data_IF_988586902183
#
_entry.id   IF_988586902183
#
_cell.length_a   1.000
_cell.length_b   1.000
_cell.length_c   1.000
_cell.angle_alpha   90.00
_cell.angle_beta   90.00
_cell.angle_gamma   90.00
#
_symmetry.space_group_name_H-M   'P 1'
#
loop_
_entity.id
_entity.type
_entity.pdbx_description
1 polymer ?
#
# COMPACT_ATOMS: atom_id res chain seq x y z
N UNK A 1 -14.00 -6.10 -13.32
CA UNK A 1 -14.90 -7.35 -13.50
C UNK A 1 -16.17 -6.91 -14.09
N UNK A 2 -16.99 -6.62 -13.63
CA UNK A 2 -18.31 -6.59 -14.22
C UNK A 2 -18.12 -6.04 -15.71
N UNK A 3 -17.66 -4.79 -16.25
CA UNK A 3 -17.61 -4.58 -17.55
C UNK A 3 -17.06 -5.99 -17.59
N UNK A 4 -16.29 -6.62 -17.95
CA UNK A 4 -15.57 -7.45 -18.58
C UNK A 4 -16.38 -8.44 -19.10
N UNK A 5 -17.77 -8.88 -18.18
CA UNK A 5 -18.64 -9.80 -18.11
C UNK A 5 -19.78 -8.81 -18.65
N UNK A 6 -20.18 -7.84 -18.62
CA UNK A 6 -21.67 -6.93 -19.32
C UNK A 6 -20.85 -7.04 -20.82
N UNK A 7 -19.68 -6.80 -20.92
CA UNK A 7 -19.27 -6.88 -23.05
C UNK A 7 -19.47 -8.60 -23.49
N UNK A 8 -19.57 -9.16 -22.97
CA UNK A 8 -20.67 -10.89 -23.33
C UNK A 8 -22.05 -10.71 -23.71
N UNK A 9 -22.72 -9.67 -23.03
CA UNK A 9 -23.65 -9.04 -23.29
C UNK A 9 -24.31 -8.46 -23.94
N UNK A 10 -23.48 -6.96 -24.25
CA UNK A 10 -24.48 -5.87 -24.38
C UNK A 10 -22.89 -5.23 -25.42
N UNK A 11 -22.98 -4.54 -26.49
CA UNK A 11 -22.20 -4.12 -27.25
C UNK A 11 -21.33 -2.65 -26.25
N UNK A 12 -19.95 -3.13 -26.79
CA UNK A 12 -19.15 -1.83 -25.95
C UNK A 12 -19.28 -0.56 -26.18
N UNK A 13 -19.16 0.36 -25.43
CA UNK A 13 -20.03 2.05 -25.50
C UNK A 13 -21.18 1.77 -25.49
N UNK A 14 -22.04 0.55 -25.51
CA UNK A 14 -23.62 0.72 -25.19
C UNK A 14 -24.54 1.60 -24.09
N UNK A 15 -25.66 1.75 -23.61
CA UNK A 15 -26.16 2.59 -22.72
C UNK A 15 -26.37 1.12 -21.70
N UNK A 16 -26.62 0.20 -22.56
CA UNK A 16 -27.39 -1.14 -22.14
C UNK A 16 -26.35 -1.76 -21.24
N UNK A 17 -24.92 -1.53 -21.50
CA UNK A 17 -23.87 -2.45 -20.75
C UNK A 17 -23.95 -1.70 -19.31
N UNK A 18 -23.65 0.07 -19.77
CA UNK A 18 -23.63 0.84 -18.58
C UNK A 18 -24.59 0.73 -17.64
N UNK A 19 -25.67 0.95 -18.08
CA UNK A 19 -26.86 0.71 -17.15
C UNK A 19 -26.72 -0.78 -16.08
N UNK A 20 -26.39 -1.98 -17.08
CA UNK A 20 -26.41 -3.21 -16.49
C UNK A 20 -25.28 -3.65 -15.43
N UNK A 21 -24.00 -2.90 -15.90
CA UNK A 21 -22.77 -2.54 -14.94
C UNK A 21 -23.14 -1.48 -13.74
N UNK A 22 -24.10 -0.74 -13.59
CA UNK A 22 -24.37 -0.10 -12.59
C UNK A 22 -25.40 -0.53 -11.59
N UNK A 23 -26.11 -1.13 -12.26
CA UNK A 23 -27.51 -1.79 -11.05
C UNK A 23 -26.59 -3.19 -10.27
N UNK A 24 -25.55 -3.67 -10.93
CA UNK A 24 -24.78 -4.74 -10.22
C UNK A 24 -24.08 -4.15 -9.35
N UNK A 25 -23.30 -2.67 -9.50
CA UNK A 25 -22.63 -1.91 -9.01
C UNK A 25 -23.36 -1.79 -7.91
N UNK A 26 -24.48 -1.09 -7.62
CA UNK A 26 -25.59 -0.78 -6.70
C UNK A 26 -25.83 -1.98 -5.59
N UNK A 27 -25.93 -2.81 -6.22
CA UNK A 27 -26.18 -4.23 -5.43
C UNK A 27 -25.05 -4.38 -4.50
N UNK A 28 -23.55 -4.34 -4.72
CA UNK A 28 -22.36 -4.01 -3.82
C UNK A 28 -22.25 -2.69 -3.43
N UNK A 29 -22.43 -2.00 -3.56
CA UNK A 29 -22.54 -0.52 -3.21
C UNK A 29 -23.62 -1.02 -1.75
N UNK A 30 -24.50 -1.36 -1.57
CA UNK A 30 -25.78 -1.55 -0.84
C UNK A 30 -25.54 -3.00 0.08
N UNK A 31 -24.26 -3.44 0.40
CA UNK A 31 -23.52 -4.29 0.77
C UNK A 31 -24.51 -5.89 0.49
N UNK A 32 -25.10 -5.91 -0.79
CA UNK A 32 -25.92 -7.33 -1.58
C UNK A 32 -24.88 -7.95 -2.23
N UNK A 33 -23.66 -8.26 -1.84
CA UNK A 33 -22.50 -9.14 -2.85
C UNK A 33 -23.37 -10.79 -2.90
N UNK A 34 -23.79 -11.43 -1.46
CA UNK A 34 -24.70 -12.49 -1.57
C UNK A 34 -25.56 -12.78 -2.64
N UNK A 35 -26.71 -11.70 -2.59
CA UNK A 35 -27.48 -11.71 -3.13
C UNK A 35 -27.61 -11.24 -5.42
N UNK A 36 -26.46 -10.61 -5.25
CA UNK A 36 -25.49 -10.35 -6.55
C UNK A 36 -24.96 -12.04 -7.11
N UNK A 37 -24.60 -12.25 -6.33
CA UNK A 37 -24.16 -13.51 -6.60
C UNK A 37 -24.64 -14.65 -6.99
N UNK A 38 -26.30 -14.93 -6.15
CA UNK A 38 -26.96 -15.74 -6.46
C UNK A 38 -28.19 -15.46 -8.06
N UNK A 39 -27.89 -13.93 -8.06
CA UNK A 39 -28.62 -13.61 -9.26
C UNK A 39 -27.81 -13.68 -10.51
N UNK A 40 -26.40 -13.79 -10.58
CA UNK A 40 -25.55 -14.31 -11.22
C UNK A 40 -25.79 -16.09 -11.56
N UNK A 41 -25.31 -16.45 -10.54
CA UNK A 41 -25.81 -18.12 -10.85
C UNK A 41 -27.01 -18.41 -11.50
N UNK A 42 -28.12 -17.76 -11.12
CA UNK A 42 -29.24 -17.98 -11.83
C UNK A 42 -29.67 -17.49 -13.31
N UNK A 43 -28.56 -16.31 -13.52
CA UNK A 43 -28.22 -15.77 -14.87
C UNK A 43 -27.34 -16.85 -15.63
N UNK A 44 -26.54 -17.76 -15.16
CA UNK A 44 -26.07 -18.37 -15.62
C UNK A 44 -26.45 -19.99 -15.94
N UNK A 45 -27.83 -19.86 -15.25
CA UNK A 45 -27.85 -21.06 -15.86
C UNK A 45 -29.18 -21.43 -16.27
N UNK A 46 -29.91 -20.10 -16.57
CA UNK A 46 -31.08 -19.57 -17.98
C UNK A 46 -30.43 -20.00 -19.33
N UNK A 47 -28.71 -19.76 -19.25
CA UNK A 47 -28.39 -19.72 -20.58
C UNK A 47 -28.05 -21.33 -21.14
N UNK A 48 -27.95 -21.82 -22.32
CA UNK A 48 -28.22 -23.05 -22.59
C UNK A 48 -26.30 -23.53 -22.63
N UNK A 49 -26.33 -24.79 -22.04
CA UNK A 49 -25.11 -25.08 -22.17
C UNK A 49 -24.23 -25.50 -23.39
N UNK A 50 -25.78 -26.10 -24.70
CA UNK A 50 -25.64 -26.39 -25.83
C UNK A 50 -24.71 -25.53 -26.89
N UNK A 51 -25.97 -24.05 -26.75
CA UNK A 51 -25.54 -22.95 -27.68
C UNK A 51 -24.56 -22.33 -27.91
N UNK A 52 -23.97 -22.15 -28.87
CA UNK A 52 -22.33 -21.54 -28.97
C UNK A 52 -22.87 -20.06 -28.96
N UNK A 53 -23.27 -19.52 -28.95
CA UNK A 53 -23.43 -17.67 -28.66
C UNK A 53 -23.40 -18.24 -27.76
N UNK A 54 -23.78 -18.80 -26.73
CA UNK A 54 -23.90 -18.79 -24.85
C UNK A 54 -22.87 -19.00 -24.37
N UNK A 55 -22.34 -19.68 -24.99
CA UNK A 55 -20.49 -20.46 -24.23
C UNK A 55 -19.55 -19.22 -23.68
N UNK A 56 -19.61 -18.35 -24.67
CA UNK A 56 -18.67 -16.70 -24.04
C UNK A 56 -19.74 -16.43 -23.21
N UNK A 57 -20.67 -16.11 -23.17
CA UNK A 57 -21.21 -15.58 -21.98
C UNK A 57 -21.29 -16.64 -20.83
N UNK A 58 -21.28 -17.93 -21.06
CA UNK A 58 -21.05 -18.98 -19.50
C UNK A 58 -20.17 -18.90 -19.30
N UNK A 59 -18.81 -18.44 -19.72
CA UNK A 59 -17.57 -18.41 -18.89
C UNK A 59 -17.52 -16.88 -18.66
N UNK A 60 -17.13 -15.94 -19.17
CA UNK A 60 -17.22 -14.75 -18.41
C UNK A 60 -18.00 -14.88 -16.81
N UNK A 61 -19.21 -15.17 -17.01
CA UNK A 61 -20.23 -15.43 -15.86
C UNK A 61 -19.41 -16.51 -14.71
N UNK A 62 -18.98 -17.30 -14.89
CA UNK A 62 -18.37 -18.40 -14.15
C UNK A 62 -17.06 -17.58 -14.08
N UNK A 63 -16.41 -17.21 -14.57
CA UNK A 63 -14.74 -16.21 -13.89
C UNK A 63 -15.35 -15.18 -12.90
N UNK A 64 -16.54 -14.68 -13.43
CA UNK A 64 -16.82 -13.72 -12.31
C UNK A 64 -17.53 -14.03 -11.09
N UNK A 65 -18.51 -15.36 -11.02
CA UNK A 65 -18.68 -15.93 -9.76
C UNK A 65 -17.88 -16.44 -9.02
N UNK A 66 -16.45 -16.88 -10.07
CA UNK A 66 -15.78 -17.70 -9.07
C UNK A 66 -14.65 -16.91 -8.48
N UNK A 67 -14.66 -15.31 -8.81
CA UNK A 67 -14.01 -14.15 -8.43
C UNK A 67 -14.81 -13.81 -6.91
N UNK A 68 -16.22 -13.54 -7.21
CA UNK A 68 -17.00 -13.11 -6.18
C UNK A 68 -17.40 -14.17 -5.31
N UNK A 69 -17.63 -15.27 -5.39
CA UNK A 69 -17.67 -15.87 -4.56
C UNK A 69 -16.46 -16.23 -3.51
N UNK A 70 -14.98 -16.31 -3.58
CA UNK A 70 -14.02 -16.22 -2.89
C UNK A 70 -14.07 -15.01 -2.38
N UNK A 71 -14.65 -13.85 -2.68
CA UNK A 71 -14.18 -12.59 -1.67
C UNK A 71 -15.87 -12.18 -1.35
N UNK A 72 -16.78 -12.73 -0.73
CA UNK A 72 -17.68 -12.12 -0.68
C UNK A 72 -17.38 -11.54 0.84
N UNK A 73 -17.03 -12.64 1.87
CA UNK A 73 -16.49 -11.39 3.07
C UNK A 73 -16.01 -10.20 2.91
N UNK A 74 -15.07 -10.09 1.99
CA UNK A 74 -14.43 -8.77 1.75
C UNK A 74 -15.37 -7.93 0.52
N UNK A 75 -16.65 -7.92 0.17
CA UNK A 75 -17.24 -7.25 -0.31
C UNK A 75 -18.45 -6.81 -0.23
N UNK A 76 -18.24 -6.39 1.48
CA UNK A 76 -19.54 -6.08 2.54
C UNK A 76 -18.74 -3.99 2.38
N UNK A 77 -19.29 -4.17 0.70
CA UNK A 77 -19.05 -2.54 1.31
C UNK A 77 -19.82 -1.37 1.81
N UNK A 78 -21.29 -2.00 1.81
CA UNK A 78 -21.79 -0.79 2.66
C UNK A 78 -21.41 -0.60 3.82
N UNK A 79 -20.91 -1.29 4.96
CA UNK A 79 -20.12 -1.64 6.47
C UNK A 79 -19.08 -0.71 6.19
N UNK A 80 -18.39 -1.11 5.34
CA UNK A 80 -17.05 -0.32 4.57
C UNK A 80 -17.29 1.31 5.00
N UNK A 81 -18.01 1.64 3.65
CA UNK A 81 -18.53 3.38 3.68
C UNK A 81 -19.12 3.45 5.05
N UNK A 82 -20.03 2.77 5.45
CA UNK A 82 -20.73 3.07 7.10
C UNK A 82 -19.76 2.93 8.52
N UNK A 83 -18.25 2.60 8.08
CA UNK A 83 -17.45 2.61 8.81
C UNK A 83 -16.29 3.93 8.43
N UNK A 84 -16.66 4.52 7.24
CA UNK A 84 -15.55 5.52 6.98
C UNK A 84 -14.20 5.14 6.43
N UNK A 85 -14.54 3.76 6.12
CA UNK A 85 -13.24 2.63 5.54
C UNK A 85 -12.99 3.03 3.94
N UNK A 86 -11.52 2.98 3.82
CA UNK A 86 -11.61 2.98 1.93
C UNK A 86 -11.69 2.16 1.35
N UNK A 87 -12.69 1.70 0.29
CA UNK A 87 -13.41 0.89 -0.57
C UNK A 87 -12.63 0.86 -1.87
N UNK A 88 -11.75 1.88 -2.12
CA UNK A 88 -10.49 1.67 -3.28
C UNK A 88 -9.38 1.78 -2.84
N UNK A 89 -8.51 1.06 -3.87
CA UNK A 89 -7.06 0.84 -3.79
C UNK A 89 -6.28 2.23 -3.88
N UNK A 90 -7.20 3.60 -4.59
CA UNK A 90 -6.33 3.77 -5.13
C UNK A 90 -5.42 5.27 -4.41
N UNK A 91 -6.06 5.06 -2.91
CA UNK A 91 -5.23 6.24 -2.06
C UNK A 91 -4.21 5.23 -1.16
N UNK A 92 -4.23 4.06 -1.16
CA UNK A 92 -2.92 3.06 -1.16
C UNK A 92 -1.96 3.32 -2.29
N UNK A 93 -2.46 3.01 -3.62
CA UNK A 93 -1.37 2.78 -4.54
C UNK A 93 -0.73 4.59 -4.89
N UNK A 94 -1.87 5.41 -4.67
CA UNK A 94 -1.38 7.16 -4.66
C UNK A 94 0.01 6.83 -3.33
N UNK A 95 -0.29 6.40 -2.55
CA UNK A 95 0.73 6.75 -1.33
C UNK A 95 2.06 6.00 -1.69
N UNK A 96 1.89 4.71 -2.60
CA UNK A 96 3.17 3.79 -2.63
C UNK A 96 3.88 4.50 -4.03
N UNK A 97 3.37 4.81 -5.15
CA UNK A 97 3.31 6.07 -5.89
C UNK A 97 4.28 6.94 -5.37
N UNK A 98 3.90 7.71 -4.40
CA UNK A 98 4.16 9.22 -3.72
C UNK A 98 5.56 8.90 -3.00
N UNK A 99 5.21 8.04 -2.04
CA UNK A 99 6.21 7.81 -1.05
C UNK A 99 7.69 6.68 -1.15
N UNK A 100 7.19 5.65 -2.58
CA UNK A 100 8.06 4.94 -2.81
C UNK A 100 8.71 5.21 -4.70
N UNK A 101 7.79 5.39 -5.06
CA UNK A 101 8.14 5.39 -6.80
C UNK A 101 9.12 6.89 -7.21
N UNK A 102 7.99 8.06 -6.31
CA UNK A 102 8.86 8.98 -6.34
C UNK A 102 10.01 8.94 -6.34
N UNK A 103 10.95 8.70 -5.14
CA UNK A 103 11.99 8.47 -5.14
C UNK A 103 13.20 7.06 -5.15
N UNK A 104 12.79 6.31 -5.28
CA UNK A 104 13.28 5.28 -5.57
C UNK A 104 13.30 4.54 -7.14
N UNK A 105 11.94 4.78 -7.71
CA UNK A 105 11.84 4.63 -9.43
C UNK A 105 11.98 5.27 -10.27
N UNK A 106 13.28 6.04 -10.40
CA UNK A 106 14.05 7.06 -11.08
C UNK A 106 15.50 6.12 -11.81
N UNK A 107 15.42 6.73 -12.99
CA UNK A 107 16.60 5.57 -14.27
C UNK A 107 18.11 5.89 -13.62
N UNK A 108 18.54 4.49 -13.45
CA UNK A 108 19.78 3.93 -13.03
C UNK A 108 19.91 3.88 -11.52
N UNK A 109 18.83 4.14 -10.95
CA UNK A 109 19.05 3.79 -9.39
C UNK A 109 19.09 2.08 -9.32
N UNK A 110 19.91 1.51 -8.21
CA UNK A 110 20.05 0.53 -7.76
C UNK A 110 19.95 0.23 -6.15
N UNK A 111 19.26 -0.23 -5.42
CA UNK A 111 19.14 -0.52 -4.12
C UNK A 111 19.28 -1.98 -3.74
N UNK A 112 19.85 -1.77 -2.90
CA UNK A 112 19.83 -3.14 -1.46
C UNK A 112 18.73 -3.20 -0.78
N UNK A 113 18.49 -4.39 -0.57
CA UNK A 113 17.35 -4.15 0.49
C UNK A 113 17.32 -3.24 2.00
N UNK A 114 18.63 -3.06 2.30
CA UNK A 114 19.11 -2.50 4.06
C UNK A 114 19.14 -0.79 3.72
N UNK A 115 19.76 -0.62 2.40
CA UNK A 115 19.46 0.26 1.88
C UNK A 115 18.36 1.30 1.62
N UNK A 116 17.51 0.41 0.77
CA UNK A 116 16.30 0.68 0.32
C UNK A 116 15.13 1.00 1.49
N UNK A 117 15.62 0.68 2.45
CA UNK A 117 14.11 0.75 4.13
C UNK A 117 15.17 1.96 4.51
N UNK A 118 16.19 2.22 4.60
CA UNK A 118 16.54 3.01 5.78
C UNK A 118 16.19 4.41 5.10
N UNK A 119 16.23 4.34 3.91
CA UNK A 119 15.81 5.78 2.42
C UNK A 119 14.29 5.83 2.65
N UNK A 120 13.45 4.86 2.73
CA UNK A 120 12.42 4.43 3.24
C UNK A 120 11.45 5.42 4.14
N UNK A 121 12.24 4.78 5.28
CA UNK A 121 12.17 5.78 6.92
C UNK A 121 12.81 7.06 6.94
N UNK A 122 13.36 7.46 5.77
CA UNK A 122 14.11 9.11 6.13
C UNK A 122 12.96 9.42 5.11
N UNK A 123 12.26 9.08 3.81
CA UNK A 123 11.22 9.81 3.09
C UNK A 123 9.93 9.70 3.88
N UNK A 124 9.34 8.59 4.95
CA UNK A 124 8.41 8.96 6.03
C UNK A 124 8.62 9.24 6.65
N UNK A 125 9.67 10.03 7.03
CA UNK A 125 9.98 11.48 8.29
C UNK A 125 9.94 12.45 7.74
N UNK A 126 10.66 12.69 6.65
CA UNK A 126 10.29 13.92 5.68
C UNK A 126 9.01 14.36 5.12
N UNK A 127 7.89 13.60 4.70
CA UNK A 127 6.55 13.40 4.33
C UNK A 127 6.13 13.81 5.61
N UNK A 128 5.98 13.31 6.69
CA UNK A 128 4.91 13.63 7.63
C UNK A 128 5.79 15.17 8.69
N UNK A 129 6.93 15.62 8.67
CA UNK A 129 7.46 16.35 8.67
C UNK A 129 7.76 16.42 10.56
N UNK A 130 8.77 14.64 10.68
CA UNK A 130 8.86 14.67 11.83
C UNK A 130 10.66 14.60 12.07
N UNK A 131 11.26 15.83 11.52
CA UNK A 131 11.96 15.76 11.52
C UNK A 131 13.23 16.06 13.18
N UNK A 132 12.42 16.71 13.68
CA UNK A 132 13.24 17.45 15.04
C UNK A 132 12.39 16.09 16.54
N UNK A 133 11.56 15.21 16.02
CA UNK A 133 11.14 13.94 16.86
C UNK A 133 11.98 13.05 16.44
N UNK A 134 12.91 12.96 15.34
CA UNK A 134 13.63 12.18 14.86
C UNK A 134 14.87 12.53 15.45
N UNK A 135 15.00 13.69 15.70
CA UNK A 135 16.63 14.15 15.89
C UNK A 135 16.37 14.36 17.62
N UNK A 136 15.40 14.16 18.33
CA UNK A 136 15.58 13.88 19.76
C UNK A 136 15.37 12.65 20.02
N UNK A 137 14.85 11.74 19.38
CA UNK A 137 15.31 10.44 19.48
C UNK A 137 16.82 9.71 19.50
N UNK A 138 17.21 10.43 18.33
CA UNK A 138 18.22 10.00 18.27
C UNK A 138 19.36 10.23 18.69
N UNK A 139 19.47 11.92 19.47
CA UNK A 139 20.28 12.17 20.54
C UNK A 139 19.83 11.63 21.58
N UNK A 140 19.14 11.64 22.11
CA UNK A 140 18.39 10.84 23.54
C UNK A 140 19.16 9.25 23.13
N UNK A 141 19.41 7.99 22.68
CA UNK A 141 20.21 6.97 22.59
C UNK A 141 21.52 7.48 22.11
N UNK A 142 21.94 8.75 21.94
CA UNK A 142 23.28 8.67 21.56
C UNK A 142 23.49 9.00 23.11
N UNK A 143 23.38 9.82 24.06
CA UNK A 143 23.92 10.06 25.25
C UNK A 143 23.81 8.80 26.31
N UNK A 144 22.55 7.89 25.98
CA UNK A 144 22.36 6.55 26.89
C UNK A 144 23.95 5.82 26.48
N UNK A 145 24.20 5.55 24.83
CA UNK A 145 25.17 4.77 24.60
C UNK A 145 26.45 6.01 25.21
N UNK A 146 26.69 7.06 25.32
CA UNK A 146 27.55 7.38 26.20
C UNK A 146 27.41 7.32 27.43
N UNK A 147 26.67 7.39 27.65
CA UNK A 147 26.81 7.11 29.05
C UNK A 147 27.23 5.83 29.74
N UNK A 148 26.92 4.52 28.75
CA UNK A 148 27.35 3.24 28.80
C UNK A 148 28.84 3.09 28.86
N UNK A 149 29.74 4.37 28.65
CA UNK A 149 30.45 4.08 28.07
C UNK A 149 30.94 3.41 26.43
N UNK A 150 29.91 3.16 26.06
CA UNK A 150 30.06 2.97 24.38
C UNK A 150 30.68 3.82 22.96
N UNK A 151 31.53 3.37 22.48
CA UNK A 151 32.06 4.10 21.67
C UNK A 151 30.95 5.16 20.65
N UNK A 152 30.83 5.84 20.90
CA UNK A 152 30.08 6.60 19.49
C UNK A 152 30.70 7.48 18.69
N UNK A 153 30.73 7.64 17.37
CA UNK A 153 31.16 8.13 16.07
C UNK A 153 30.64 9.36 16.30
N UNK A 154 31.34 10.70 16.87
CA UNK A 154 30.92 11.73 16.54
C UNK A 154 31.19 12.16 15.01
N UNK A 155 30.55 12.68 14.15
CA UNK A 155 30.83 13.41 12.66
C UNK A 155 29.96 14.91 12.54
N UNK A 156 31.46 15.45 13.07
CA UNK A 156 31.27 17.48 13.12
C UNK A 156 32.32 17.90 11.09
N UNK A 157 31.38 18.82 11.07
CA UNK A 157 32.33 19.35 10.13
C UNK A 157 33.07 20.46 10.10
N UNK A 158 33.58 20.83 11.79
CA UNK A 158 34.45 21.34 12.61
C UNK A 158 34.69 20.60 13.65
N UNK A 159 36.34 20.77 13.28
CA UNK A 159 37.19 20.26 14.56
C UNK A 159 36.77 20.05 15.76
N UNK A 160 36.38 18.95 16.96
CA UNK A 160 35.91 18.89 18.07
C UNK A 160 37.12 19.43 18.41
N UNK A 161 37.43 20.23 19.34
CA UNK A 161 38.79 20.04 20.36
C UNK A 161 38.09 19.26 21.78
N UNK A 162 38.87 17.67 21.58
CA UNK A 162 37.68 16.88 22.61
C UNK A 162 38.65 17.08 24.01
N UNK A 163 39.70 17.68 23.81
CA UNK A 163 40.58 17.99 25.13
C UNK A 163 40.57 19.54 25.91
N UNK A 164 39.64 20.22 26.23
CA UNK A 164 39.39 21.48 26.86
C UNK A 164 40.04 21.17 27.99
N UNK A 165 41.61 21.38 28.08
CA UNK A 165 42.81 20.58 29.20
C UNK A 165 42.28 21.70 30.64
N UNK A 166 41.41 22.42 31.12
CA UNK A 166 40.96 22.82 32.34
C UNK A 166 40.57 21.94 33.37
N UNK A 167 40.22 20.67 32.78
CA UNK A 167 39.44 20.02 34.03
C UNK A 167 40.15 18.11 33.48
N UNK A 168 41.82 17.84 33.99
CA UNK A 168 42.28 17.40 33.97
C UNK A 168 41.83 16.51 35.39
N UNK A 169 41.17 15.17 35.17
CA UNK A 169 41.37 13.91 36.63
C UNK A 169 41.02 12.31 36.10
N UNK A 170 41.09 12.49 34.61
CA UNK A 170 40.83 10.88 34.41
C UNK A 170 41.62 10.49 33.19
N UNK A 171 42.27 9.25 32.95
CA UNK A 171 43.25 8.87 31.88
C UNK A 171 42.20 8.46 31.06
N UNK A 172 42.25 9.15 29.91
CA UNK A 172 41.49 8.59 28.39
C UNK A 172 42.16 7.81 27.63
N UNK A 173 41.99 6.74 27.16
CA UNK A 173 42.46 5.65 25.83
C UNK A 173 41.60 6.06 25.03
N UNK A 174 41.43 7.16 24.27
CA UNK A 174 40.72 6.94 23.12
C UNK A 174 41.56 6.60 21.92
N UNK A 175 41.31 5.10 21.13
CA UNK A 175 41.70 4.66 19.93
C UNK A 175 41.34 4.96 18.62
N UNK A 176 41.93 6.28 18.17
CA UNK A 176 41.57 6.82 16.83
C UNK A 176 42.15 5.77 15.45
N UNK A 177 41.03 5.18 14.90
CA UNK A 177 41.28 4.46 13.69
C UNK A 177 41.14 5.71 12.35
N UNK A 178 42.05 5.54 11.54
CA UNK A 178 41.73 6.10 10.14
C UNK A 178 40.95 5.94 9.02
#
# INVERSE_FOLDING_TARGET
>A
RLWKTGRAFYAEGSKELEKWVEEKRTFLYKGRASELLSELKELKKSLSKRAKRDQGKREALSKLIKYMGKRLDMMDYKKLIDEDLPIATGAVEGAARYVVGERMDCSGMRWIPERAEALLHLRCIELNGNWDQFFEWGYKRWIEKLRQREKVLIRTNEPIDLFDNSTSSVPHEVSIAA
#
